data_IF_929746991851
#
_entry.id   IF_929746991851
#
_cell.length_a   1.000
_cell.length_b   1.000
_cell.length_c   1.000
_cell.angle_alpha   90.00
_cell.angle_beta   90.00
_cell.angle_gamma   90.00
#
_symmetry.space_group_name_H-M   'P 1'
#
loop_
_entity.id
_entity.type
_entity.pdbx_description
1 polymer ?
#
# COMPACT_ATOMS: atom_id res chain seq x y z
N UNK A 1 16.89 -9.11 -23.00
CA UNK A 1 15.38 -8.19 -22.56
C UNK A 1 15.65 -8.01 -20.52
N UNK A 2 16.05 -6.59 -20.11
CA UNK A 2 16.05 -7.08 -18.56
C UNK A 2 14.54 -7.18 -17.84
N UNK A 3 14.74 -8.01 -17.59
CA UNK A 3 13.69 -8.53 -16.69
C UNK A 3 13.60 -8.25 -15.26
N UNK A 4 13.37 -7.25 -15.22
CA UNK A 4 13.88 -6.58 -13.73
C UNK A 4 12.75 -7.27 -12.17
N UNK A 5 13.48 -7.65 -11.23
CA UNK A 5 13.18 -8.80 -10.48
C UNK A 5 11.89 -8.42 -9.60
N UNK A 6 10.56 -9.12 -9.47
CA UNK A 6 10.11 -8.29 -8.79
C UNK A 6 10.06 -7.37 -7.44
N UNK A 7 10.19 -5.82 -8.05
CA UNK A 7 10.57 -5.16 -6.88
C UNK A 7 9.81 -5.30 -5.99
N UNK A 8 10.20 -5.45 -4.44
CA UNK A 8 9.75 -4.89 -3.11
C UNK A 8 8.98 -4.65 -3.01
N UNK A 9 8.11 -5.48 -2.66
CA UNK A 9 6.14 -4.20 -2.67
C UNK A 9 6.29 -2.78 -2.38
N UNK A 10 5.88 -2.00 -3.22
CA UNK A 10 5.74 -0.94 -3.35
C UNK A 10 5.55 -0.48 -1.70
N UNK A 11 6.34 0.86 -0.70
CA UNK A 11 6.64 1.16 0.59
C UNK A 11 6.77 -0.50 1.61
N UNK A 12 7.76 -1.02 1.57
CA UNK A 12 7.42 -1.80 2.51
C UNK A 12 7.41 -1.95 4.08
N UNK A 13 7.09 -0.74 4.29
CA UNK A 13 7.24 -0.12 5.76
C UNK A 13 5.80 0.19 6.36
N UNK A 14 4.85 -0.06 4.96
CA UNK A 14 3.43 0.34 5.09
C UNK A 14 2.82 -0.78 5.68
N UNK A 15 2.20 -0.23 7.40
CA UNK A 15 1.07 -1.08 7.84
C UNK A 15 0.12 -1.59 7.04
N UNK A 16 -0.18 -0.87 6.04
CA UNK A 16 -1.66 -1.47 5.01
C UNK A 16 -1.29 -2.71 4.52
N UNK A 17 0.28 -3.03 4.33
CA UNK A 17 0.13 -4.70 4.02
C UNK A 17 -0.08 -5.53 5.13
N UNK A 18 -0.22 -4.88 6.24
CA UNK A 18 -0.96 -6.32 7.24
C UNK A 18 -1.83 -5.77 8.02
N UNK A 19 -2.57 -4.54 6.82
CA UNK A 19 -4.10 -4.39 7.70
C UNK A 19 -5.41 -5.62 7.44
N UNK A 20 -6.10 -6.02 8.24
CA UNK A 20 -6.91 -6.69 7.62
C UNK A 20 -7.89 -5.84 6.56
N UNK A 21 -7.35 -5.09 6.45
CA UNK A 21 -8.45 -4.28 4.93
C UNK A 21 -7.21 -4.22 3.95
N UNK A 22 -8.00 -5.18 2.82
CA UNK A 22 -6.57 -5.22 1.49
C UNK A 22 -6.43 -3.82 0.81
N UNK A 23 -5.24 -3.46 0.76
CA UNK A 23 -5.21 -2.28 0.41
C UNK A 23 -5.08 -1.70 -1.62
N UNK A 24 -5.57 -1.17 -2.12
CA UNK A 24 -5.56 -0.79 -3.35
C UNK A 24 -4.39 -0.36 -3.87
N UNK A 25 -3.46 -0.97 -4.65
CA UNK A 25 -2.25 -0.42 -5.41
C UNK A 25 -3.02 0.67 -6.47
N UNK A 26 -2.83 1.74 -6.81
CA UNK A 26 -2.79 2.54 -8.07
C UNK A 26 -1.64 2.89 -8.91
N UNK A 27 -1.72 2.77 -10.12
CA UNK A 27 -0.35 3.21 -10.73
C UNK A 27 -0.68 4.24 -11.57
N UNK A 28 -0.25 5.36 -11.38
CA UNK A 28 -0.20 6.49 -12.40
C UNK A 28 0.42 6.26 -13.77
N UNK A 29 0.06 6.58 -14.87
CA UNK A 29 0.98 7.36 -15.88
C UNK A 29 2.60 7.08 -15.66
N UNK A 30 2.81 7.87 -15.12
CA UNK A 30 3.74 8.51 -14.80
C UNK A 30 5.09 7.26 -13.90
N UNK A 31 4.60 6.48 -13.76
CA UNK A 31 5.39 5.05 -13.04
C UNK A 31 5.07 5.25 -11.24
N UNK A 32 4.41 5.81 -10.87
CA UNK A 32 4.36 6.24 -9.41
C UNK A 32 3.29 5.37 -8.84
N UNK A 33 2.98 4.93 -8.23
CA UNK A 33 2.60 3.77 -7.14
C UNK A 33 1.92 4.32 -5.92
N UNK A 34 0.69 4.40 -5.67
CA UNK A 34 0.25 4.76 -4.37
C UNK A 34 -1.02 3.69 -4.00
N UNK A 35 -0.97 3.64 -2.71
CA UNK A 35 -1.85 2.90 -1.42
C UNK A 35 -3.33 3.88 -1.79
N UNK A 36 -4.19 3.27 -1.80
CA UNK A 36 -5.91 3.69 -1.29
C UNK A 36 -6.29 2.86 -0.59
N UNK A 37 -6.52 3.30 0.73
CA UNK A 37 -7.44 2.52 1.71
C UNK A 37 -9.06 2.44 1.26
N UNK A 38 -9.63 1.56 1.05
CA UNK A 38 -10.67 1.58 1.10
C UNK A 38 -12.12 1.86 2.05
N UNK A 39 -11.31 1.74 3.52
CA UNK A 39 -11.98 1.94 4.90
C UNK A 39 -11.95 3.75 5.12
N UNK A 40 -10.57 4.14 4.25
CA UNK A 40 -10.75 5.70 4.76
C UNK A 40 -11.26 5.93 3.13
N UNK A 41 -11.28 5.63 2.67
CA UNK A 41 -11.15 6.00 0.88
C UNK A 41 -10.66 6.92 0.58
N UNK A 42 -9.83 7.26 0.99
CA UNK A 42 -8.10 8.39 0.57
C UNK A 42 -7.50 7.80 0.29
N UNK A 43 -6.31 8.33 -0.38
CA UNK A 43 -4.65 8.23 0.10
C UNK A 43 -3.99 8.58 1.09
N UNK A 44 -3.58 7.99 1.98
CA UNK A 44 -3.09 8.33 2.86
C UNK A 44 -1.85 8.97 2.91
N UNK A 45 -0.91 9.16 3.30
CA UNK A 45 0.67 9.93 2.99
C UNK A 45 1.19 8.79 3.15
N UNK A 46 1.98 8.22 2.19
CA UNK A 46 2.87 7.15 2.00
C UNK A 46 4.03 7.47 2.46
N UNK A 47 5.02 6.23 2.98
CA UNK A 47 4.42 5.25 3.55
C UNK A 47 3.17 5.64 4.56
N UNK A 48 2.57 4.57 5.23
CA UNK A 48 1.63 4.28 6.10
C UNK A 48 2.26 3.60 7.13
N UNK A 49 2.42 4.87 8.06
CA UNK A 49 3.58 4.20 9.26
C UNK A 49 2.47 4.29 10.50
N UNK A 50 1.51 5.15 10.26
CA UNK A 50 -0.10 5.07 11.44
C UNK A 50 -1.15 5.23 10.59
N UNK A 51 -2.21 4.49 11.36
CA UNK A 51 -3.45 4.44 10.65
C UNK A 51 -4.22 4.50 11.76
N UNK A 52 -5.31 5.22 11.68
CA UNK A 52 -6.58 5.34 12.65
C UNK A 52 -7.49 4.27 12.73
N UNK A 53 -7.20 3.71 11.46
CA UNK A 53 -8.32 2.62 10.87
C UNK A 53 -7.38 1.29 11.08
N UNK A 54 -6.40 1.35 11.06
CA UNK A 54 -5.74 0.08 11.08
C UNK A 54 -6.09 -1.01 11.92
N UNK A 55 -6.27 -2.32 11.49
CA UNK A 55 -6.70 -3.62 12.22
C UNK A 55 -5.77 -4.41 11.69
N UNK A 56 -4.90 -4.74 12.39
CA UNK A 56 -3.97 -6.19 12.40
C UNK A 56 -4.71 -6.95 11.26
N UNK A 57 -4.38 -7.60 10.54
CA UNK A 57 -4.91 -9.15 9.45
C UNK A 57 -4.42 -10.37 11.00
N UNK A 58 -5.50 -10.43 11.69
CA UNK A 58 -5.36 -11.59 12.48
C UNK A 58 -5.69 -13.13 11.41
N UNK A 59 -4.26 -13.78 10.83
CA UNK A 59 -5.10 -15.44 10.70
C UNK A 59 -5.06 -15.99 11.02
#
# INVERSE_FOLDING_TARGET
>A
MAEDPPASVPFPGSLCHRCAAPPRYVTSDRGSIFIYCPLLKRYPAQPVMACEMYVERHE
#
